data_IF_355355612252
#
_entry.id   IF_355355612252
#
_cell.length_a   1.000
_cell.length_b   1.000
_cell.length_c   1.000
_cell.angle_alpha   90.00
_cell.angle_beta   90.00
_cell.angle_gamma   90.00
#
_symmetry.space_group_name_H-M   'P 1'
#
loop_
_entity.id
_entity.type
_entity.pdbx_description
1 polymer ?
#
# COMPACT_ATOMS: atom_id res chain seq x y z
N UNK A 1 -8.43 5.65 -15.44
CA UNK A 1 -9.85 5.12 -16.19
C UNK A 1 -10.49 4.17 -15.05
N UNK A 2 -11.73 3.80 -15.15
CA UNK A 2 -11.99 2.58 -14.71
C UNK A 2 -13.39 2.58 -14.37
N UNK A 3 -14.11 1.32 -14.56
CA UNK A 3 -16.03 0.95 -14.88
C UNK A 3 -15.81 -0.31 -13.73
N UNK A 4 -17.02 0.24 -12.95
CA UNK A 4 -17.46 -1.01 -12.13
C UNK A 4 -18.55 -1.95 -12.65
N UNK A 5 -18.60 -3.74 -13.22
CA UNK A 5 -19.65 -4.27 -13.32
C UNK A 5 -19.74 -5.45 -12.56
N UNK A 6 -20.90 -6.18 -12.83
CA UNK A 6 -21.63 -6.45 -11.96
C UNK A 6 -22.10 -7.91 -12.75
N UNK A 7 -21.76 -8.08 -14.12
CA UNK A 7 -22.52 -9.10 -15.07
C UNK A 7 -20.54 -9.48 -15.78
N UNK A 8 -20.45 -10.67 -15.96
CA UNK A 8 -18.82 -11.00 -16.58
C UNK A 8 -19.19 -10.87 -18.01
N UNK A 9 -20.11 -10.67 -18.39
CA UNK A 9 -20.50 -10.48 -20.10
C UNK A 9 -20.15 -9.14 -20.10
N UNK A 10 -20.90 -8.50 -19.68
CA UNK A 10 -20.68 -6.93 -19.88
C UNK A 10 -19.00 -6.56 -19.76
N UNK A 11 -18.73 -6.99 -18.22
CA UNK A 11 -16.99 -7.10 -18.39
C UNK A 11 -16.28 -7.57 -19.54
N UNK A 12 -16.44 -8.45 -19.95
CA UNK A 12 -15.59 -8.91 -21.46
C UNK A 12 -16.09 -8.30 -22.38
N UNK A 13 -17.77 -7.45 -22.75
CA UNK A 13 -17.87 -6.60 -23.60
C UNK A 13 -16.97 -4.95 -23.73
N UNK A 14 -16.90 -4.57 -22.41
CA UNK A 14 -16.00 -3.24 -22.03
C UNK A 14 -14.41 -3.46 -22.49
N UNK A 15 -13.59 -4.48 -22.01
CA UNK A 15 -12.73 -4.69 -22.08
C UNK A 15 -11.96 -4.94 -23.55
N UNK A 16 -13.11 -5.60 -24.36
CA UNK A 16 -12.99 -5.69 -25.96
C UNK A 16 -13.62 -4.09 -26.27
N UNK A 17 -14.02 -3.60 -26.25
CA UNK A 17 -14.62 -2.24 -26.64
C UNK A 17 -13.32 -1.06 -26.58
N UNK A 18 -12.80 -1.57 -25.42
CA UNK A 18 -11.44 -0.39 -25.30
C UNK A 18 -10.08 -1.17 -25.95
N UNK A 19 -9.76 -2.36 -26.00
CA UNK A 19 -9.14 -3.08 -27.38
C UNK A 19 -7.51 -2.74 -26.67
N UNK A 20 -7.45 -2.54 -25.29
CA UNK A 20 -5.79 -1.77 -24.58
C UNK A 20 -5.54 -3.04 -23.41
N UNK A 21 -4.17 -3.36 -23.82
CA UNK A 21 -3.28 -3.67 -22.85
C UNK A 21 -2.27 -3.77 -22.37
N UNK A 22 -1.91 -4.34 -21.65
CA UNK A 22 -2.40 -5.10 -20.31
C UNK A 22 -3.60 -4.00 -19.62
N UNK A 23 -4.51 -4.87 -19.14
CA UNK A 23 -6.12 -4.31 -17.94
C UNK A 23 -5.59 -4.80 -16.64
N UNK A 24 -6.26 -4.25 -16.25
CA UNK A 24 -6.48 -4.77 -14.36
C UNK A 24 -7.79 -4.73 -14.37
N UNK A 25 -7.87 -6.03 -13.67
CA UNK A 25 -9.35 -6.66 -12.94
C UNK A 25 -9.30 -6.96 -11.81
N UNK A 26 -9.85 -5.99 -10.63
CA UNK A 26 -9.90 -5.99 -9.37
C UNK A 26 -11.78 -6.60 -8.65
N UNK A 27 -11.57 -7.43 -7.40
CA UNK A 27 -12.68 -7.67 -7.12
C UNK A 27 -13.12 -6.74 -6.36
N UNK A 28 -13.83 -5.94 -5.67
CA UNK A 28 -14.69 -5.07 -5.58
C UNK A 28 -15.00 -5.76 -4.14
N UNK A 29 -14.29 -5.93 -3.16
CA UNK A 29 -14.37 -6.40 -2.15
C UNK A 29 -12.85 -7.08 -1.70
N UNK A 30 -13.23 -7.34 0.13
CA UNK A 30 -11.95 -7.91 0.78
C UNK A 30 -11.10 -9.65 0.03
N UNK A 31 -10.68 -9.45 -0.30
CA UNK A 31 -9.64 -10.18 -1.39
C UNK A 31 -8.07 -10.39 -0.25
N UNK A 32 -8.05 -9.84 0.57
CA UNK A 32 -6.54 -9.75 1.52
C UNK A 32 -5.19 -9.61 0.18
N UNK A 33 -5.40 -8.15 -0.72
CA UNK A 33 -4.38 -8.07 -1.45
C UNK A 33 -4.19 -9.31 -3.07
N UNK A 34 -5.15 -10.17 -2.92
CA UNK A 34 -5.30 -10.95 -4.25
C UNK A 34 -5.94 -10.89 -4.84
N UNK A 35 -7.12 -10.40 -4.91
CA UNK A 35 -8.22 -9.88 -5.82
C UNK A 35 -7.88 -9.27 -6.74
N UNK A 36 -6.45 -8.42 -7.19
CA UNK A 36 -5.80 -7.95 -8.08
C UNK A 36 -5.34 -8.79 -9.55
N UNK A 37 -6.02 -8.65 -10.57
CA UNK A 37 -4.80 -9.50 -11.80
C UNK A 37 -5.20 -8.17 -13.02
N UNK A 38 -3.45 -9.02 -13.48
CA UNK A 38 -2.83 -7.49 -14.27
C UNK A 38 -3.12 -8.89 -15.38
N UNK A 39 -4.36 -8.63 -16.88
CA UNK A 39 -4.10 -9.37 -17.85
C UNK A 39 -3.87 -8.84 -18.86
N UNK A 40 -2.41 -9.38 -20.02
CA UNK A 40 -1.92 -9.11 -20.68
C UNK A 40 -2.45 -9.30 -22.22
N UNK A 41 -3.69 -10.08 -22.21
CA UNK A 41 -4.56 -10.33 -23.59
C UNK A 41 -6.03 -10.68 -22.95
N UNK A 42 -6.66 -11.04 -23.61
CA UNK A 42 -8.26 -10.84 -23.93
C UNK A 42 -8.15 -12.37 -23.37
N UNK A 43 -7.58 -13.39 -23.43
CA UNK A 43 -7.56 -14.68 -23.09
C UNK A 43 -7.47 -14.34 -21.69
N UNK A 44 -6.46 -13.70 -20.97
CA UNK A 44 -6.47 -13.57 -19.49
C UNK A 44 -7.34 -12.73 -18.88
N UNK A 45 -7.70 -12.07 -19.36
CA UNK A 45 -8.81 -11.26 -18.92
C UNK A 45 -10.54 -12.29 -18.98
N UNK A 46 -10.47 -12.94 -19.63
CA UNK A 46 -11.86 -13.96 -19.80
C UNK A 46 -11.53 -15.21 -19.07
N UNK A 47 -10.12 -15.55 -18.63
CA UNK A 47 -10.10 -16.43 -17.29
C UNK A 47 -10.22 -15.97 -16.10
N UNK A 48 -9.41 -14.33 -15.98
CA UNK A 48 -9.77 -13.55 -14.65
C UNK A 48 -10.94 -13.80 -13.83
N UNK A 49 -12.06 -13.15 -15.13
CA UNK A 49 -13.15 -12.94 -14.87
C UNK A 49 -13.76 -14.23 -14.17
N UNK A 50 -13.70 -15.29 -15.44
CA UNK A 50 -14.34 -16.34 -15.05
C UNK A 50 -13.94 -16.63 -13.49
N UNK A 51 -12.29 -16.55 -13.01
CA UNK A 51 -11.79 -16.79 -11.46
C UNK A 51 -12.55 -16.39 -10.74
N UNK A 52 -12.97 -15.27 -10.54
CA UNK A 52 -13.34 -14.03 -9.68
C UNK A 52 -14.73 -13.81 -9.50
N UNK A 53 -15.77 -13.96 -10.81
CA UNK A 53 -16.69 -13.62 -11.01
C UNK A 53 -17.61 -14.92 -10.75
N UNK A 54 -17.32 -16.12 -11.50
CA UNK A 54 -18.11 -17.38 -11.53
C UNK A 54 -17.60 -18.23 -11.05
N UNK A 55 -16.29 -18.55 -10.53
CA UNK A 55 -15.85 -19.77 -9.52
C UNK A 55 -15.61 -18.90 -8.49
N UNK A 56 -15.71 -17.86 -8.01
CA UNK A 56 -16.18 -17.24 -7.50
C UNK A 56 -14.61 -17.24 -6.14
N UNK A 57 -13.97 -17.15 -6.89
CA UNK A 57 -12.35 -17.42 -5.65
C UNK A 57 -12.44 -16.78 -4.34
N UNK A 58 -12.78 -15.39 -4.49
CA UNK A 58 -13.00 -14.53 -3.51
C UNK A 58 -14.49 -14.75 -2.39
N UNK A 59 -15.35 -15.76 -3.28
CA UNK A 59 -16.43 -15.51 -2.36
C UNK A 59 -17.11 -14.40 -2.57
N UNK A 60 -18.29 -14.07 -2.06
CA UNK A 60 -19.05 -12.33 -2.09
C UNK A 60 -18.39 -11.40 -2.81
N UNK A 61 -16.78 -11.10 -2.39
CA UNK A 61 -15.90 -10.29 -2.89
C UNK A 61 -15.91 -10.39 -4.43
N UNK A 62 -16.13 -11.02 -5.20
CA UNK A 62 -16.16 -11.69 -6.48
C UNK A 62 -17.77 -10.99 -7.51
N UNK A 63 -18.54 -10.59 -6.64
CA UNK A 63 -19.70 -10.31 -6.98
C UNK A 63 -19.82 -9.18 -8.18
N UNK A 64 -18.83 -8.28 -7.48
CA UNK A 64 -18.62 -6.88 -8.52
C UNK A 64 -17.13 -7.16 -9.02
N UNK A 65 -16.55 -6.45 -9.95
CA UNK A 65 -15.34 -6.23 -10.33
C UNK A 65 -15.02 -4.64 -10.83
N UNK A 66 -13.82 -4.30 -10.31
CA UNK A 66 -13.73 -3.10 -11.05
C UNK A 66 -12.66 -3.16 -12.40
N UNK A 67 -12.76 -2.95 -13.41
CA UNK A 67 -11.67 -2.59 -14.32
C UNK A 67 -11.25 -1.67 -14.65
N UNK A 68 -9.99 -1.45 -14.67
CA UNK A 68 -9.18 -0.34 -14.51
C UNK A 68 -7.54 -0.32 -15.91
N UNK A 69 -7.76 1.11 -16.32
CA UNK A 69 -6.31 1.00 -16.91
C UNK A 69 -5.10 0.60 -16.49
N UNK A 70 -4.12 -0.20 -16.90
CA UNK A 70 -3.02 -0.28 -16.55
C UNK A 70 -2.30 0.93 -16.61
N UNK A 71 -1.30 1.15 -15.44
CA UNK A 71 -0.52 2.39 -15.04
C UNK A 71 0.71 2.01 -15.23
N UNK A 72 1.20 2.96 -15.59
CA UNK A 72 3.25 2.72 -15.88
C UNK A 72 3.30 3.95 -15.13
N UNK A 73 4.56 3.80 -14.47
CA UNK A 73 5.10 4.53 -13.61
C UNK A 73 6.10 4.14 -12.36
N UNK A 74 6.78 5.47 -11.69
CA UNK A 74 6.97 4.92 -10.32
C UNK A 74 6.34 5.07 -8.93
N UNK A 75 6.01 3.83 -8.54
CA UNK A 75 5.00 3.96 -7.22
C UNK A 75 5.31 4.87 -6.08
N UNK A 76 4.33 5.24 -5.79
CA UNK A 76 4.54 6.39 -4.14
C UNK A 76 3.75 5.59 -3.76
N UNK A 77 3.77 5.45 -2.12
CA UNK A 77 3.09 5.56 -0.78
C UNK A 77 3.17 6.96 -0.27
N UNK A 78 2.13 7.25 0.28
CA UNK A 78 1.70 8.75 0.94
C UNK A 78 0.74 8.22 2.08
N UNK A 79 1.13 7.86 2.96
CA UNK A 79 0.48 7.90 4.37
C UNK A 79 0.10 9.15 4.93
N UNK A 80 -1.50 9.31 5.35
CA UNK A 80 -1.44 10.64 5.80
C UNK A 80 -3.00 10.83 6.94
N UNK A 81 -2.01 11.54 7.74
CA UNK A 81 -3.33 11.23 9.35
C UNK A 81 -4.79 12.18 8.81
N UNK A 82 -5.91 11.89 8.97
CA UNK A 82 -6.97 12.81 8.49
C UNK A 82 -7.97 12.11 9.57
N UNK A 83 -8.34 13.51 9.65
CA UNK A 83 -9.68 13.81 11.02
C UNK A 83 -11.01 13.73 10.43
N UNK A 84 -11.34 13.71 9.47
CA UNK A 84 -12.84 13.49 8.53
C UNK A 84 -12.81 14.95 7.53
N UNK A 85 -11.80 16.45 7.89
CA UNK A 85 -12.04 16.85 7.51
C UNK A 85 -10.29 17.53 6.71
N UNK A 86 -9.51 17.72 7.66
CA UNK A 86 -8.50 17.59 7.15
C UNK A 86 -7.28 16.61 7.19
N UNK A 87 -6.59 16.60 6.48
CA UNK A 87 -5.52 15.67 5.34
C UNK A 87 -3.96 16.29 5.85
N UNK A 88 -3.40 15.54 6.52
CA UNK A 88 -1.86 15.83 6.72
C UNK A 88 -1.08 14.80 6.59
N UNK A 89 -0.70 14.58 4.90
CA UNK A 89 0.69 14.13 4.58
C UNK A 89 1.78 13.62 5.61
N UNK A 90 1.89 12.57 5.26
CA UNK A 90 3.68 12.05 6.11
C UNK A 90 4.66 12.45 4.76
N UNK A 91 5.72 12.36 5.55
CA UNK A 91 6.94 11.91 4.18
C UNK A 91 7.04 10.55 3.83
N UNK A 92 6.63 10.77 2.06
CA UNK A 92 6.02 9.37 1.35
C UNK A 92 7.35 8.72 1.46
N UNK A 93 6.90 7.39 0.90
CA UNK A 93 7.90 6.26 0.77
C UNK A 93 7.63 5.80 -0.22
N UNK A 94 8.80 4.82 -0.90
CA UNK A 94 9.09 4.14 -2.01
C UNK A 94 9.29 2.36 -1.46
N UNK A 95 8.03 1.39 -1.67
CA UNK A 95 7.86 0.39 -1.39
C UNK A 95 8.66 -0.70 -2.43
N UNK A 96 9.50 -1.80 -1.85
CA UNK A 96 9.49 -2.75 -2.83
C UNK A 96 8.94 -4.35 -3.04
N UNK A 97 8.10 -4.28 -3.64
CA UNK A 97 7.03 -5.80 -3.67
C UNK A 97 7.92 -6.90 -4.31
N UNK A 98 8.66 -6.35 -4.82
CA UNK A 98 9.23 -7.81 -5.83
C UNK A 98 9.80 -8.83 -5.01
N UNK A 99 9.92 -10.00 -4.96
CA UNK A 99 11.02 -11.04 -3.72
C UNK A 99 12.32 -11.20 -4.45
N UNK A 100 12.16 -10.82 -5.48
CA UNK A 100 13.94 -10.69 -6.44
C UNK A 100 14.34 -9.86 -6.64
N UNK A 101 15.78 -9.74 -6.79
CA UNK A 101 16.16 -8.26 -7.64
C UNK A 101 15.78 -7.98 -8.63
N UNK A 102 16.36 -6.86 -9.22
CA UNK A 102 15.86 -6.13 -10.25
C UNK A 102 14.24 -6.19 -10.41
N UNK A 103 13.67 -6.38 -9.34
CA UNK A 103 12.09 -5.85 -9.77
C UNK A 103 11.44 -7.19 -10.00
N UNK A 104 11.63 -8.30 -9.55
CA UNK A 104 11.45 -10.03 -10.43
C UNK A 104 10.73 -10.63 -9.39
N UNK A 105 10.68 -11.77 -9.39
CA UNK A 105 9.80 -12.75 -8.64
C UNK A 105 8.28 -12.25 -8.58
N UNK A 106 7.61 -13.06 -7.35
CA UNK A 106 6.20 -12.65 -7.26
C UNK A 106 6.47 -11.57 -6.47
N UNK A 107 4.90 -11.10 -6.50
CA UNK A 107 4.69 -9.72 -5.31
C UNK A 107 4.80 -10.27 -3.50
N UNK A 108 4.87 -9.89 -3.26
CA UNK A 108 4.86 -10.26 -1.48
C UNK A 108 4.20 -8.84 -0.67
N UNK A 109 4.68 -8.95 0.76
CA UNK A 109 3.93 -8.11 1.47
C UNK A 109 4.75 -6.42 1.34
N UNK A 110 5.97 -6.69 1.22
CA UNK A 110 6.85 -5.22 0.76
C UNK A 110 8.31 -5.94 1.53
N UNK A 111 9.28 -6.48 0.15
CA UNK A 111 10.74 -6.38 0.85
C UNK A 111 11.67 -5.42 1.25
N UNK A 112 11.05 -3.99 1.73
CA UNK A 112 12.26 -3.18 2.10
C UNK A 112 11.46 -1.38 1.60
N UNK A 113 11.24 -0.77 1.94
CA UNK A 113 11.07 0.79 2.00
C UNK A 113 12.13 1.50 2.14
N UNK A 114 12.01 2.81 2.08
CA UNK A 114 12.68 4.15 1.22
C UNK A 114 11.57 4.99 1.79
N UNK A 115 12.34 6.17 2.68
CA UNK A 115 11.55 7.27 2.81
C UNK A 115 12.40 8.48 2.95
N UNK A 116 12.74 9.50 2.52
CA UNK A 116 11.50 9.99 1.21
C UNK A 116 11.14 9.27 0.08
N UNK A 117 10.67 9.10 -0.59
CA UNK A 117 10.31 8.46 -2.06
C UNK A 117 11.24 9.48 -3.00
N UNK A 118 12.54 9.26 -3.87
CA UNK A 118 12.84 10.17 -4.59
C UNK A 118 12.40 11.07 -5.87
N UNK A 119 11.45 10.11 -5.75
CA UNK A 119 10.32 10.99 -7.46
C UNK A 119 9.35 12.18 -6.61
N UNK A 120 8.71 11.41 -5.83
CA UNK A 120 7.63 12.52 -4.80
C UNK A 120 8.43 14.20 -5.02
N UNK A 121 8.64 14.70 -5.59
CA UNK A 121 9.05 16.37 -5.52
C UNK A 121 8.10 17.07 -4.88
N UNK A 122 8.60 18.46 -4.19
CA UNK A 122 7.24 19.18 -4.39
C UNK A 122 6.41 19.51 -5.06
N UNK A 123 6.64 19.78 -6.23
CA UNK A 123 5.86 19.52 -7.08
C UNK A 123 4.61 18.59 -7.27
N UNK A 124 5.25 17.12 -7.47
CA UNK A 124 4.03 16.38 -7.22
C UNK A 124 3.40 16.21 -6.06
N UNK A 125 3.51 16.59 -4.50
CA UNK A 125 2.93 16.41 -3.67
C UNK A 125 2.22 17.57 -3.63
N UNK A 126 2.38 18.76 -4.02
CA UNK A 126 1.39 19.98 -4.41
C UNK A 126 -0.07 19.30 -5.17
N UNK A 127 0.02 18.83 -6.45
CA UNK A 127 -0.56 17.90 -7.59
C UNK A 127 -1.57 17.01 -6.33
N UNK A 128 -0.75 16.05 -5.72
CA UNK A 128 -1.21 14.86 -4.78
C UNK A 128 -2.31 16.07 -3.99
N UNK A 129 -1.91 17.08 -3.48
CA UNK A 129 -2.71 17.51 -2.56
C UNK A 129 -4.18 18.28 -3.34
N UNK A 130 -3.90 18.75 -4.08
CA UNK A 130 -4.53 19.43 -5.00
C UNK A 130 -5.94 18.39 -5.59
N UNK A 131 -5.14 17.51 -6.68
CA UNK A 131 -6.10 17.16 -7.50
C UNK A 131 -6.33 15.72 -6.63
N UNK A 132 -5.96 14.92 -5.69
CA UNK A 132 -6.16 13.43 -5.24
C UNK A 132 -6.71 13.62 -3.17
N UNK A 133 -5.79 14.50 -2.72
CA UNK A 133 -5.71 14.02 -1.13
C UNK A 133 -7.23 14.97 -0.55
N UNK A 134 -7.49 15.80 -1.10
CA UNK A 134 -8.31 17.10 -0.82
C UNK A 134 -9.81 16.51 -1.34
N UNK A 135 -9.57 16.32 -2.44
CA UNK A 135 -11.06 15.80 -3.02
C UNK A 135 -11.53 14.12 -2.71
N UNK A 136 -10.29 13.44 -2.22
CA UNK A 136 -10.81 12.62 -1.57
C UNK A 136 -11.44 12.10 -0.11
N UNK A 137 -11.10 13.56 0.49
CA UNK A 137 -11.80 14.01 1.90
C UNK A 137 -12.93 14.73 2.02
N UNK A 138 -13.16 15.40 0.63
CA UNK A 138 -14.73 16.35 0.83
C UNK A 138 -15.39 15.14 0.26
N UNK A 139 -15.25 14.29 -1.06
CA UNK A 139 -16.29 13.18 -2.01
C UNK A 139 -16.49 12.46 -0.24
N UNK A 140 -15.73 11.79 0.54
CA UNK A 140 -15.98 10.87 2.05
C UNK A 140 -17.08 11.61 3.25
N UNK A 141 -16.83 13.12 2.85
CA UNK A 141 -18.11 13.80 3.26
C UNK A 141 -18.53 14.10 3.00
N UNK A 142 -18.92 14.53 1.49
CA UNK A 142 -20.33 14.44 0.62
C UNK A 142 -21.09 13.43 0.54
N UNK A 143 -20.58 12.15 1.06
CA UNK A 143 -21.32 10.89 1.24
C UNK A 143 -21.51 10.38 2.46
N UNK A 144 -21.18 11.01 3.28
CA UNK A 144 -22.30 11.15 5.03
C UNK A 144 -20.94 9.96 5.45
N UNK A 145 -19.90 9.67 4.89
CA UNK A 145 -18.96 8.64 5.52
C UNK A 145 -17.78 9.63 5.68
N UNK A 146 -17.07 9.82 6.62
CA UNK A 146 -15.99 11.06 6.78
C UNK A 146 -15.21 9.78 7.63
N UNK A 147 -13.91 9.52 6.62
CA UNK A 147 -12.74 9.25 7.74
C UNK A 147 -11.78 9.36 8.41
N UNK A 148 -11.64 8.65 9.42
CA UNK A 148 -10.76 9.11 10.36
C UNK A 148 -9.73 8.32 10.67
N UNK A 149 -8.66 8.42 10.89
CA UNK A 149 -7.18 7.37 10.94
C UNK A 149 -6.20 7.90 10.40
N UNK A 150 -5.48 6.72 9.42
CA UNK A 150 -4.44 6.45 8.86
C UNK A 150 -4.94 6.16 7.39
N UNK A 151 -5.11 7.11 6.51
CA UNK A 151 -5.51 7.04 5.22
C UNK A 151 -3.79 6.83 4.07
N UNK A 152 -3.96 5.99 3.88
CA UNK A 152 -2.86 5.44 3.04
C UNK A 152 -3.44 5.53 1.42
N UNK A 153 -2.45 6.76 0.74
CA UNK A 153 -3.17 7.09 -0.43
C UNK A 153 -1.67 6.03 -1.60
N UNK A 154 -2.00 4.75 -2.09
CA UNK A 154 -1.11 4.14 -2.97
C UNK A 154 -1.28 5.20 -4.14
N UNK A 155 -0.12 5.18 -5.07
CA UNK A 155 0.15 6.29 -6.33
C UNK A 155 1.03 5.96 -6.68
N UNK A 156 0.32 6.37 -8.91
CA UNK A 156 1.90 5.92 -9.58
C UNK A 156 1.99 7.39 -10.16
N UNK A 157 3.19 7.79 -10.42
CA UNK A 157 3.36 8.68 -11.17
C UNK A 157 3.55 8.84 -12.80
N UNK A 158 2.04 9.13 -12.83
CA UNK A 158 2.14 8.83 -14.69
C UNK A 158 2.61 9.95 -15.52
N UNK A 159 3.08 10.10 -16.77
CA UNK A 159 3.27 10.82 -17.69
C UNK A 159 2.37 12.06 -17.49
N UNK A 160 1.21 11.45 -17.31
CA UNK A 160 0.01 12.61 -16.93
C UNK A 160 0.01 13.58 -15.66
N UNK A 161 0.11 12.59 -14.99
CA UNK A 161 0.65 13.28 -13.47
C UNK A 161 0.39 11.97 -12.56
N UNK A 162 0.04 12.61 -11.20
CA UNK A 162 -0.29 11.31 -10.11
C UNK A 162 -1.55 10.75 -10.05
N UNK A 163 -1.90 9.44 -10.29
CA UNK A 163 -3.12 8.57 -9.95
C UNK A 163 -2.94 7.91 -9.07
N UNK A 164 -4.67 7.50 -8.71
CA UNK A 164 -4.50 6.35 -7.41
C UNK A 164 -3.96 5.10 -7.92
N UNK A 165 -3.90 4.10 -7.20
CA UNK A 165 -4.05 2.77 -7.40
C UNK A 165 -4.62 1.97 -6.77
N UNK A 166 -4.41 2.52 -4.96
CA UNK A 166 -5.54 1.95 -3.91
C UNK A 166 -5.63 3.28 -2.76
N UNK A 167 -6.16 2.91 -1.79
CA UNK A 167 -6.65 3.31 -0.59
C UNK A 167 -6.27 2.03 0.00
N UNK A 168 -5.41 2.60 1.31
CA UNK A 168 -5.77 1.31 2.61
C UNK A 168 -6.02 2.13 3.80
N UNK A 169 -6.73 1.75 4.49
CA UNK A 169 -7.30 2.38 5.68
C UNK A 169 -6.62 2.15 7.31
N UNK A 170 -5.23 2.10 6.82
CA UNK A 170 -4.09 1.85 8.27
C UNK A 170 -3.22 2.40 7.97
N UNK A 171 -1.97 1.81 8.32
CA UNK A 171 -0.75 2.38 8.40
C UNK A 171 -0.06 1.16 7.14
N UNK A 172 1.26 1.53 6.24
CA UNK A 172 1.88 0.37 5.67
C UNK A 172 2.79 -0.43 6.18
N UNK A 173 3.10 -1.49 5.79
CA UNK A 173 4.30 -2.18 6.47
C UNK A 173 4.57 -3.12 5.06
N UNK A 174 6.08 -2.59 4.73
CA UNK A 174 7.30 -1.74 5.54
C UNK A 174 7.45 -0.20 5.36
N UNK A 175 6.13 0.21 5.20
CA UNK A 175 6.36 1.72 5.04
C UNK A 175 6.39 2.69 6.66
N UNK A 176 5.54 2.18 7.65
CA UNK A 176 6.04 2.71 8.84
C UNK A 176 7.07 2.64 9.50
N UNK A 177 7.73 1.95 9.23
CA UNK A 177 9.28 1.07 9.66
C UNK A 177 10.33 2.55 9.23
N UNK A 178 9.96 3.38 8.23
CA UNK A 178 10.39 4.30 7.75
C UNK A 178 9.57 5.72 7.98
N UNK A 179 8.64 5.56 7.95
CA UNK A 179 7.93 6.79 8.15
C UNK A 179 7.80 7.51 9.80
N UNK A 180 7.38 6.43 10.34
CA UNK A 180 7.13 7.50 11.99
C UNK A 180 8.32 7.22 12.33
N UNK A 181 9.91 6.73 12.10
CA UNK A 181 11.01 7.16 12.67
C UNK A 181 11.77 8.82 12.48
N UNK A 182 11.50 9.36 11.32
CA UNK A 182 11.16 10.77 10.65
C UNK A 182 10.46 11.76 11.45
N UNK A 183 8.73 11.13 11.68
CA UNK A 183 8.33 12.15 12.88
C UNK A 183 9.01 12.74 13.69
N UNK A 184 9.03 13.98 13.92
CA UNK A 184 9.34 14.89 15.04
C UNK A 184 8.33 15.40 15.96
N UNK A 185 7.10 15.19 15.90
CA UNK A 185 5.87 15.44 16.29
C UNK A 185 5.52 14.13 17.41
N UNK A 186 4.95 14.46 18.33
CA UNK A 186 4.34 13.29 19.53
C UNK A 186 3.29 12.77 18.64
N UNK A 187 3.55 11.47 18.30
CA UNK A 187 2.56 10.37 17.79
C UNK A 187 1.02 10.48 18.48
N UNK A 188 1.28 10.39 19.37
CA UNK A 188 -0.09 10.27 20.46
C UNK A 188 -0.66 11.60 20.22
N UNK A 189 -0.21 12.83 20.25
CA UNK A 189 -0.62 14.12 20.59
C UNK A 189 -1.24 13.91 19.17
N UNK A 190 -0.63 13.46 18.07
CA UNK A 190 -1.43 13.26 16.40
C UNK A 190 -2.56 12.72 16.31
N UNK A 191 -2.55 11.34 16.89
CA UNK A 191 -3.55 10.93 16.97
C UNK A 191 -4.77 11.16 17.19
N UNK A 192 -4.68 11.35 18.86
CA UNK A 192 -5.82 12.17 19.68
C UNK A 192 -6.55 13.52 18.81
N UNK A 193 -5.41 14.15 18.55
CA UNK A 193 -6.16 15.49 17.43
C UNK A 193 -6.96 14.63 16.23
N UNK A 194 -6.44 13.77 15.55
CA UNK A 194 -6.81 12.87 14.26
C UNK A 194 -8.53 12.41 14.61
N UNK A 195 -8.24 11.68 15.89
CA UNK A 195 -9.78 11.35 16.68
C UNK A 195 -10.30 12.22 17.26
N UNK A 196 -10.23 13.70 17.73
CA UNK A 196 -10.75 14.96 18.13
C UNK A 196 -11.08 15.99 17.12
N UNK A 197 -10.73 15.72 15.69
CA UNK A 197 -11.21 16.52 14.32
C UNK A 197 -10.26 17.78 14.92
N UNK A 198 -9.26 18.07 15.27
CA UNK A 198 -8.37 18.88 16.22
C UNK A 198 -7.10 19.26 14.65
N UNK A 199 -6.91 18.38 13.86
CA UNK A 199 -5.52 18.07 13.18
C UNK A 199 -5.00 19.12 12.59
N UNK A 200 -6.22 20.20 12.38
CA UNK A 200 -6.11 21.82 11.34
C UNK A 200 -5.43 22.84 12.44
N UNK A 201 -5.36 22.19 13.90
CA UNK A 201 -4.34 23.15 14.68
C UNK A 201 -3.36 22.68 15.11
N UNK A 202 -2.83 21.41 15.16
CA UNK A 202 -2.21 20.13 15.53
C UNK A 202 -0.76 20.78 14.39
N UNK A 203 0.39 20.85 15.10
CA UNK A 203 1.27 20.68 14.35
C UNK A 203 1.79 19.13 14.03
N UNK A 204 1.98 18.94 12.30
CA UNK A 204 2.98 17.72 12.22
C UNK A 204 3.85 18.10 11.61
N UNK A 205 5.16 17.35 11.90
CA UNK A 205 6.52 17.74 11.62
C UNK A 205 7.00 16.67 11.58
N UNK A 206 8.22 16.43 10.42
CA UNK A 206 9.00 15.38 10.15
C UNK A 206 10.26 15.89 9.92
N UNK A 207 11.45 15.59 10.46
CA UNK A 207 12.56 15.63 10.01
C UNK A 207 13.40 15.57 8.67
N UNK A 208 14.33 16.30 8.36
CA UNK A 208 14.69 16.39 6.71
C UNK A 208 15.09 15.17 6.50
N UNK A 209 15.88 14.37 7.13
CA UNK A 209 16.37 13.03 7.41
C UNK A 209 16.02 11.98 6.35
N UNK A 210 16.29 10.44 6.02
CA UNK A 210 15.86 9.49 4.97
C UNK A 210 15.85 8.52 6.30
N UNK A 211 15.15 7.92 6.24
CA UNK A 211 15.26 6.23 6.68
C UNK A 211 15.03 5.02 5.38
N UNK A 212 15.53 3.99 6.05
CA UNK A 212 15.15 2.74 5.12
C UNK A 212 15.31 1.38 5.74
N UNK A 213 14.21 0.80 5.47
CA UNK A 213 13.72 -0.44 6.29
C UNK A 213 14.20 -1.87 4.88
N UNK A 214 14.79 -3.39 5.45
CA UNK A 214 14.85 -3.92 4.34
C UNK A 214 14.52 -5.20 5.34
N UNK A 215 13.29 -6.05 4.98
CA UNK A 215 12.86 -7.07 5.13
C UNK A 215 13.70 -8.19 5.22
N UNK A 216 14.23 -9.11 5.89
CA UNK A 216 14.54 -10.41 6.29
C UNK A 216 13.72 -11.46 6.08
N UNK A 217 13.20 -11.88 5.46
CA UNK A 217 12.42 -13.05 5.10
C UNK A 217 13.18 -14.86 5.05
N UNK A 218 11.97 -15.72 5.83
CA UNK A 218 12.71 -16.81 5.25
C UNK A 218 12.73 -17.39 4.43
N UNK A 219 13.31 -18.42 3.41
CA UNK A 219 14.27 -18.56 2.30
C UNK A 219 12.46 -19.32 1.50
N UNK A 220 12.40 -19.07 0.87
CA UNK A 220 11.13 -19.59 -0.05
C UNK A 220 10.00 -19.19 -0.14
N UNK A 221 9.64 -17.47 0.86
CA UNK A 221 9.11 -16.85 0.66
C UNK A 221 8.75 -15.57 -0.52
N UNK A 222 7.11 -15.58 -0.84
CA UNK A 222 6.11 -15.61 -0.30
C UNK A 222 5.37 -16.69 -0.45
N UNK A 223 5.76 -18.29 -1.05
CA UNK A 223 4.87 -19.12 -0.71
C UNK A 223 5.32 -19.97 0.39
N UNK A 224 5.95 -21.02 0.24
CA UNK A 224 6.21 -21.64 1.26
C UNK A 224 7.45 -22.05 1.75
N UNK A 225 7.24 -22.01 3.38
CA UNK A 225 8.92 -21.55 3.65
C UNK A 225 9.19 -22.17 5.39
N UNK A 226 10.06 -22.50 5.73
CA UNK A 226 10.09 -23.15 7.16
C UNK A 226 9.77 -22.15 8.72
N UNK A 227 8.78 -22.81 9.48
CA UNK A 227 9.29 -22.13 10.51
C UNK A 227 10.13 -22.77 11.36
N UNK A 228 10.21 -22.12 12.30
CA UNK A 228 10.99 -22.44 13.94
C UNK A 228 12.53 -21.99 13.42
N UNK A 229 13.26 -21.56 12.60
CA UNK A 229 14.22 -21.42 12.24
C UNK A 229 14.95 -20.37 13.31
N UNK A 230 15.75 -20.71 14.20
CA UNK A 230 16.49 -19.41 15.20
C UNK A 230 17.26 -18.63 14.48
N UNK A 231 16.97 -17.04 14.83
CA UNK A 231 17.40 -15.77 14.46
C UNK A 231 18.72 -15.65 15.58
N UNK A 232 19.33 -15.41 15.00
CA UNK A 232 20.83 -15.00 15.92
C UNK A 232 21.42 -13.94 15.46
N UNK A 233 22.55 -12.73 16.23
CA UNK A 233 22.93 -11.83 15.81
C UNK A 233 22.09 -9.96 16.38
N UNK A 234 21.12 -10.75 17.47
CA UNK A 234 20.64 -10.08 17.47
C UNK A 234 20.64 -8.95 19.26
N UNK A 235 21.80 -8.59 19.44
CA UNK A 235 22.07 -8.09 20.60
C UNK A 235 22.12 -6.89 20.59
N UNK A 236 22.33 -6.31 21.27
CA UNK A 236 21.80 -4.42 21.75
C UNK A 236 23.11 -3.70 21.32
N UNK A 237 24.24 -4.11 21.70
CA UNK A 237 25.56 -3.48 21.50
C UNK A 237 25.86 -3.51 19.97
N UNK A 238 25.15 -4.89 19.14
CA UNK A 238 25.60 -4.67 18.09
C UNK A 238 24.71 -4.12 17.02
N UNK A 239 23.23 -3.83 17.70
CA UNK A 239 22.41 -2.88 17.12
C UNK A 239 22.90 -2.11 17.04
N UNK A 240 23.02 -1.34 18.54
CA UNK A 240 23.90 0.13 18.69
C UNK A 240 24.88 0.33 17.96
N UNK A 241 25.70 -0.11 17.85
CA UNK A 241 26.92 0.24 17.25
C UNK A 241 26.82 0.61 15.39
N UNK A 242 25.73 -0.37 15.04
CA UNK A 242 25.57 -0.22 13.24
C UNK A 242 23.82 0.53 13.06
N UNK A 243 23.49 1.28 14.25
CA UNK A 243 22.29 2.28 14.11
C UNK A 243 21.24 1.99 13.55
N UNK A 244 20.96 0.33 14.00
CA UNK A 244 19.77 -0.15 13.30
C UNK A 244 18.58 -0.59 14.15
N UNK A 245 17.96 -0.54 14.01
CA UNK A 245 16.21 -0.75 14.77
C UNK A 245 15.82 -1.73 14.37
N UNK A 246 15.72 -3.28 15.15
CA UNK A 246 14.83 -4.23 14.38
C UNK A 246 13.38 -4.28 14.68
N UNK A 247 12.79 -4.52 13.72
CA UNK A 247 11.01 -4.51 14.22
C UNK A 247 10.98 -6.31 13.99
N UNK A 248 10.27 -6.80 14.77
CA UNK A 248 9.62 -8.34 14.63
C UNK A 248 8.59 -8.42 14.16
N UNK A 249 8.26 -9.10 12.73
CA UNK A 249 6.86 -9.55 11.84
C UNK A 249 6.67 -10.65 12.40
N UNK A 250 7.18 -11.77 11.34
CA UNK A 250 7.06 -13.75 12.19
C UNK A 250 7.95 -14.26 12.67
N UNK A 251 7.91 -13.58 13.76
CA UNK A 251 9.04 -14.17 14.78
C UNK A 251 7.99 -14.60 15.87
N UNK A 252 8.68 -15.51 16.78
CA UNK A 252 8.23 -16.31 18.23
C UNK A 252 9.75 -16.27 18.81
N UNK A 253 9.08 -16.52 20.22
CA UNK A 253 10.27 -16.97 21.81
C UNK A 253 9.73 -18.68 21.47
N UNK A 254 10.62 -19.72 21.32
CA UNK A 254 10.62 -20.73 21.56
C UNK A 254 11.61 -21.68 22.21
N UNK A 255 11.03 -22.47 23.40
CA UNK A 255 11.85 -23.02 24.05
C UNK A 255 13.41 -21.72 24.25
N UNK A 256 13.04 -20.50 24.57
CA UNK A 256 14.09 -19.55 25.43
C UNK A 256 14.86 -19.15 23.81
N UNK A 257 14.15 -19.16 22.80
CA UNK A 257 15.39 -18.82 21.71
C UNK A 257 13.82 -18.38 21.16
N UNK A 258 14.45 -17.14 20.15
CA UNK A 258 13.99 -16.42 19.51
C UNK A 258 14.25 -17.07 17.56
N UNK A 259 12.87 -17.28 17.17
CA UNK A 259 12.56 -18.07 16.34
C UNK A 259 11.57 -17.30 15.13
N UNK A 260 11.96 -17.62 13.68
CA UNK A 260 10.88 -17.61 12.60
C UNK A 260 9.53 -18.36 13.18
N UNK A 261 8.35 -17.72 12.34
CA UNK A 261 7.42 -17.88 12.78
C UNK A 261 6.03 -18.07 11.71
#
# INVERSE_FOLDING_TARGET
KYETFDDPAKVMAYIRAEGKYPVVIKADGLALGKGVLICQNEQEAADGVKEIMLDKKFGASGNHVVVEEFLTGPEVSVLSFCDGKTVKPMVSSMDHKRALDHDEGLNTGGMGTVAPNPYYTPAVADRCMKEIFLPTVAAMQAEDCPFKGCLYFGLMLTPDGPKVIEYNCRFGDPETQVVLPLLESDLLTVMQATTNGTLDKTEVKFSDGAAACVILASGGYPLAYEKGKEITGLTEGQLDAADVTVYHAGTAIKEGKLVTN
#
